data_IF_462150797253
#
_entry.id   IF_462150797253
#
_cell.length_a   1.000
_cell.length_b   1.000
_cell.length_c   1.000
_cell.angle_alpha   90.00
_cell.angle_beta   90.00
_cell.angle_gamma   90.00
#
_symmetry.space_group_name_H-M   'P 1'
#
loop_
_entity.id
_entity.type
_entity.pdbx_description
1 polymer ?
#
# COMPACT_ATOMS: atom_id res chain seq x y z
N UNK A 1 5.13 -15.06 -3.89
CA UNK A 1 5.20 -13.89 -3.50
C UNK A 1 4.47 -13.08 -3.24
N UNK A 2 4.67 -11.61 -2.53
CA UNK A 2 4.17 -10.74 -1.99
C UNK A 2 4.74 -9.42 -2.25
N UNK A 3 3.94 -8.64 -2.69
CA UNK A 3 4.04 -7.09 -3.06
C UNK A 3 3.11 -5.88 -2.46
N UNK A 4 4.52 -5.38 -1.66
CA UNK A 4 3.93 -4.24 -0.98
C UNK A 4 4.09 -3.12 -1.40
N UNK A 5 2.82 -2.27 -1.60
CA UNK A 5 2.78 -0.95 -2.09
C UNK A 5 2.60 0.24 -1.28
N UNK A 6 3.00 1.71 -1.85
CA UNK A 6 2.09 2.51 -1.20
C UNK A 6 2.08 3.86 -2.49
N UNK A 7 1.19 4.72 -2.03
CA UNK A 7 0.91 6.26 -3.45
C UNK A 7 0.97 7.33 -2.23
N UNK A 8 2.03 8.10 -2.62
CA UNK A 8 1.80 9.57 -2.16
C UNK A 8 0.97 10.37 -3.46
N UNK A 9 0.11 10.95 -3.08
CA UNK A 9 -0.63 11.89 -4.00
C UNK A 9 -0.76 13.20 -3.43
N UNK A 10 -1.17 14.02 -4.74
CA UNK A 10 -0.72 15.93 -4.44
C UNK A 10 -2.68 16.34 -4.01
N UNK A 11 -3.73 15.06 -3.84
CA UNK A 11 -4.84 15.51 -3.28
C UNK A 11 -5.57 14.34 -3.10
N UNK A 12 -6.69 14.61 -2.27
CA UNK A 12 -7.35 13.15 -1.68
C UNK A 12 -8.45 12.85 -2.73
N UNK A 13 -8.44 13.69 -3.47
CA UNK A 13 -10.10 13.63 -4.33
C UNK A 13 -9.12 12.26 -5.89
N UNK A 14 -9.58 11.63 -5.71
CA UNK A 14 -9.23 11.02 -6.89
C UNK A 14 -9.76 10.94 -8.26
N UNK A 15 -10.76 11.72 -8.51
CA UNK A 15 -11.17 11.93 -9.89
C UNK A 15 -9.88 12.92 -10.47
N UNK A 16 -9.49 13.89 -9.40
CA UNK A 16 -8.93 15.36 -9.97
C UNK A 16 -7.28 14.98 -9.41
N UNK A 17 -7.03 14.39 -8.67
CA UNK A 17 -6.05 14.04 -7.78
C UNK A 17 -4.37 13.40 -8.77
N UNK A 18 -3.57 13.39 -8.86
CA UNK A 18 -2.93 12.78 -9.46
C UNK A 18 -1.53 12.03 -8.40
N UNK A 19 -1.46 10.92 -8.57
CA UNK A 19 -0.03 10.10 -7.84
C UNK A 19 1.13 10.81 -7.92
N UNK A 20 2.00 11.36 -7.05
CA UNK A 20 3.35 12.12 -6.91
C UNK A 20 4.20 11.05 -6.93
N UNK A 21 3.82 10.01 -5.90
CA UNK A 21 5.81 9.43 -5.71
C UNK A 21 4.83 7.82 -5.41
N UNK A 22 5.28 6.61 -6.15
CA UNK A 22 5.19 5.43 -5.77
C UNK A 22 6.57 4.60 -5.69
N UNK A 23 5.76 3.57 -4.52
CA UNK A 23 7.11 2.69 -3.85
C UNK A 23 6.15 1.51 -3.88
N UNK A 24 7.18 0.34 -4.04
CA UNK A 24 6.90 -1.43 -4.27
C UNK A 24 7.93 -1.99 -3.75
N UNK A 25 7.40 -2.74 -3.11
CA UNK A 25 8.68 -4.01 -2.65
C UNK A 25 8.37 -5.57 -2.83
N UNK A 26 8.89 -6.15 -4.01
CA UNK A 26 8.56 -7.59 -4.06
C UNK A 26 9.38 -8.47 -2.82
N UNK A 27 8.76 -9.12 -2.34
CA UNK A 27 9.25 -9.82 -1.23
C UNK A 27 8.72 -11.51 -1.41
N UNK A 28 9.37 -12.33 -0.75
CA UNK A 28 9.11 -13.82 -0.89
C UNK A 28 8.36 -14.16 0.18
N UNK A 29 7.97 -15.30 0.50
CA UNK A 29 7.24 -16.23 1.39
C UNK A 29 8.08 -15.85 3.04
N UNK A 30 9.49 -15.77 2.92
CA UNK A 30 9.93 -15.31 3.96
C UNK A 30 10.33 -14.23 4.49
N UNK A 31 9.56 -13.11 3.80
CA UNK A 31 9.60 -11.52 3.75
C UNK A 31 11.19 -11.00 3.12
N UNK A 32 11.93 -11.99 2.81
CA UNK A 32 13.22 -11.07 2.07
C UNK A 32 12.93 -10.82 1.06
N UNK A 33 13.53 -9.25 0.45
CA UNK A 33 13.42 -8.55 -0.36
C UNK A 33 13.93 -8.89 -1.75
N UNK A 34 13.30 -9.19 -2.70
CA UNK A 34 13.68 -9.91 -4.09
C UNK A 34 14.06 -8.60 -4.87
N UNK A 35 13.38 -7.46 -4.97
CA UNK A 35 13.51 -6.69 -6.22
C UNK A 35 12.52 -5.28 -5.29
N UNK A 36 12.56 -3.71 -5.93
CA UNK A 36 11.78 -3.12 -5.53
C UNK A 36 11.89 -1.80 -6.35
N UNK A 37 10.97 -1.24 -5.99
CA UNK A 37 10.32 0.35 -7.17
C UNK A 37 10.34 1.36 -6.16
N UNK A 38 10.98 2.60 -6.92
CA UNK A 38 10.58 4.40 -6.13
C UNK A 38 10.81 4.89 -7.24
N UNK A 39 9.65 5.44 -7.28
CA UNK A 39 9.27 6.71 -8.64
C UNK A 39 9.28 8.01 -7.25
N UNK A 40 9.00 9.06 -8.36
CA UNK A 40 8.97 10.62 -7.95
C UNK A 40 8.53 11.04 -9.13
N UNK A 41 7.57 11.89 -9.89
CA UNK A 41 6.95 12.79 -10.69
C UNK A 41 6.49 14.22 -10.22
N UNK A 42 6.75 15.02 -11.55
CA UNK A 42 6.25 16.78 -11.57
C UNK A 42 4.65 16.37 -11.46
N UNK A 43 4.16 17.23 -11.01
CA UNK A 43 3.08 17.59 -11.30
C UNK A 43 2.47 17.57 -13.22
N UNK A 44 1.25 17.07 -13.49
CA UNK A 44 0.83 17.24 -14.81
C UNK A 44 0.46 18.61 -14.93
N UNK A 45 0.26 19.23 -16.71
CA UNK A 45 -0.13 20.30 -16.53
C UNK A 45 -1.63 20.62 -16.44
N UNK A 46 -2.03 21.80 -15.32
CA UNK A 46 -3.12 21.68 -15.51
C UNK A 46 -3.53 21.31 -13.85
N UNK A 47 -2.63 20.33 -13.07
CA UNK A 47 -3.33 19.27 -11.88
C UNK A 47 -2.54 20.44 -10.72
N UNK A 48 -3.55 20.83 -10.11
CA UNK A 48 -3.92 22.01 -8.64
C UNK A 48 -3.40 21.00 -7.07
N UNK A 49 -2.22 21.09 -7.01
CA UNK A 49 -2.00 20.09 -5.28
C UNK A 49 -2.84 20.80 -4.65
N UNK A 50 -3.46 20.38 -3.72
CA UNK A 50 -4.09 20.73 -2.35
C UNK A 50 -2.56 20.66 -0.93
N UNK A 51 -2.76 21.96 -0.61
CA UNK A 51 -2.33 22.08 0.49
C UNK A 51 -1.92 21.26 1.62
N UNK A 52 -2.83 20.41 1.71
CA UNK A 52 -2.73 19.85 3.49
C UNK A 52 -2.45 17.79 2.83
N UNK A 53 -2.74 17.93 1.27
CA UNK A 53 -1.80 16.55 0.98
C UNK A 53 -0.38 16.86 0.73
N UNK A 54 0.03 17.47 0.47
CA UNK A 54 1.54 18.46 0.12
C UNK A 54 1.91 17.99 1.70
N UNK A 55 1.22 19.10 2.45
CA UNK A 55 2.32 18.83 3.82
C UNK A 55 1.87 17.43 4.57
N UNK A 56 0.95 16.45 4.81
CA UNK A 56 0.89 15.69 4.89
C UNK A 56 1.97 14.80 4.16
N UNK A 57 2.45 14.56 2.94
CA UNK A 57 3.47 13.65 2.42
C UNK A 57 4.71 14.37 2.67
N UNK A 58 4.73 15.70 3.09
CA UNK A 58 6.22 16.55 3.09
C UNK A 58 6.29 16.90 2.04
N UNK A 59 5.86 17.11 0.74
CA UNK A 59 6.24 17.32 -0.74
C UNK A 59 6.17 19.01 -0.94
N UNK A 60 7.48 19.44 -1.38
CA UNK A 60 7.51 20.67 -1.25
C UNK A 60 7.35 20.81 -2.82
N UNK A 61 6.75 22.25 -3.42
CA UNK A 61 6.39 22.51 -4.86
C UNK A 61 7.95 22.59 -5.23
N UNK A 62 8.93 22.67 -4.55
CA UNK A 62 10.71 22.86 -5.27
C UNK A 62 11.21 21.22 -5.54
N UNK A 63 10.46 20.27 -4.67
CA UNK A 63 11.00 19.11 -4.65
C UNK A 63 10.03 18.49 -6.29
N UNK A 64 8.76 19.02 -6.21
CA UNK A 64 7.87 18.63 -7.88
C UNK A 64 8.66 19.07 -8.84
N UNK A 65 9.04 20.40 -8.72
CA UNK A 65 10.20 20.95 -9.92
C UNK A 65 11.02 20.76 -10.03
N UNK A 66 12.04 20.40 -9.31
CA UNK A 66 13.36 19.55 -9.42
C UNK A 66 13.26 17.52 -10.11
N UNK A 67 11.83 16.96 -9.62
CA UNK A 67 11.71 15.75 -10.27
C UNK A 67 11.63 15.86 -11.92
N UNK A 68 12.24 14.83 -12.12
CA UNK A 68 12.88 14.68 -13.54
C UNK A 68 11.82 13.72 -14.53
N UNK A 69 11.09 12.95 -13.96
CA UNK A 69 10.01 12.00 -14.22
C UNK A 69 8.41 12.88 -14.60
N UNK A 70 8.33 12.83 -15.66
CA UNK A 70 6.53 12.88 -16.24
C UNK A 70 5.69 12.28 -15.05
N UNK A 71 4.38 12.46 -14.72
CA UNK A 71 3.70 11.64 -14.71
C UNK A 71 3.40 10.02 -15.40
N UNK A 72 3.76 10.42 -16.47
CA UNK A 72 3.18 9.17 -17.63
C UNK A 72 4.37 8.31 -17.24
N UNK A 73 5.63 8.79 -17.41
CA UNK A 73 6.85 8.02 -17.18
C UNK A 73 7.30 7.17 -15.86
N UNK A 74 6.67 7.76 -15.09
CA UNK A 74 6.60 7.05 -13.59
C UNK A 74 5.77 5.57 -13.36
N UNK A 75 4.41 6.63 -14.05
CA UNK A 75 3.65 5.25 -14.24
C UNK A 75 3.97 4.05 -14.71
N UNK A 76 4.31 4.48 -16.57
CA UNK A 76 4.95 3.10 -16.76
C UNK A 76 6.16 2.70 -16.78
N UNK A 77 6.97 3.08 -15.66
CA UNK A 77 7.90 1.97 -15.17
C UNK A 77 7.64 1.63 -13.82
N UNK A 78 6.76 2.06 -13.61
CA UNK A 78 5.80 1.09 -11.99
C UNK A 78 4.86 0.12 -12.72
N UNK A 79 4.72 -0.01 -13.73
CA UNK A 79 3.80 -0.80 -14.69
C UNK A 79 4.25 -2.03 -15.30
N UNK A 80 5.96 -1.61 -15.58
CA UNK A 80 6.35 -2.47 -16.25
C UNK A 80 7.15 -3.53 -14.68
N UNK A 81 7.29 -2.96 -14.21
CA UNK A 81 8.06 -3.51 -12.52
C UNK A 81 6.72 -4.34 -12.44
N UNK A 82 5.39 -4.08 -11.87
CA UNK A 82 4.22 -4.75 -11.54
C UNK A 82 4.15 -5.82 -12.74
N UNK A 83 4.23 -5.74 -14.01
CA UNK A 83 4.25 -7.21 -14.78
C UNK A 83 5.20 -7.65 -14.79
N UNK A 84 5.88 -7.24 -14.34
CA UNK A 84 7.74 -8.78 -14.12
C UNK A 84 7.25 -8.89 -12.58
N UNK A 85 6.51 -8.62 -11.86
CA UNK A 85 6.38 -9.53 -10.74
C UNK A 85 5.06 -9.88 -10.81
N UNK A 86 4.66 -10.25 -11.57
CA UNK A 86 3.04 -11.19 -11.72
C UNK A 86 3.01 -12.24 -11.12
N UNK A 87 1.70 -12.80 -10.48
CA UNK A 87 1.49 -14.13 -9.96
C UNK A 87 2.08 -13.82 -8.35
N UNK A 88 1.26 -12.69 -7.81
CA UNK A 88 1.87 -12.30 -6.73
C UNK A 88 1.07 -11.38 -6.39
N UNK A 89 0.63 -11.63 -4.57
CA UNK A 89 -0.55 -10.87 -3.98
C UNK A 89 -0.06 -9.43 -3.88
N UNK A 90 -0.40 -8.52 -3.99
CA UNK A 90 -0.48 -6.77 -3.97
C UNK A 90 -0.71 -6.79 -2.34
N UNK A 91 -0.03 -5.41 -1.62
CA UNK A 91 -0.96 -6.24 -0.49
C UNK A 91 -0.53 -4.44 0.29
N UNK A 92 -0.85 -3.52 0.29
CA UNK A 92 -1.17 -2.36 0.48
C UNK A 92 -1.18 -2.07 2.35
N UNK A 93 -1.65 -1.20 3.00
CA UNK A 93 -2.05 -0.68 4.03
C UNK A 93 -3.55 0.50 4.02
N UNK A 94 -4.62 -0.12 4.09
CA UNK A 94 -5.53 0.27 3.59
C UNK A 94 -5.92 0.96 2.17
N UNK A 95 -4.78 0.21 1.35
CA UNK A 95 -5.07 0.82 -0.23
C UNK A 95 -6.22 -0.07 -0.63
N UNK A 96 -7.57 -0.39 -0.35
CA UNK A 96 -8.60 -1.01 -1.29
C UNK A 96 -9.66 0.07 -1.45
N UNK A 97 -9.23 1.15 0.04
CA UNK A 97 -10.15 2.64 -0.19
C UNK A 97 -9.29 3.70 -0.97
N UNK A 98 -8.08 3.69 -0.65
CA UNK A 98 -7.14 4.64 -1.61
C UNK A 98 -6.57 5.00 -2.49
N UNK A 99 -5.55 3.74 -2.52
CA UNK A 99 -4.58 3.51 -3.73
C UNK A 99 -4.83 2.89 -4.90
N UNK A 100 -5.59 1.62 -4.28
CA UNK A 100 -6.26 1.21 -5.32
C UNK A 100 -6.99 1.80 -6.58
N UNK A 101 -8.07 3.00 -5.80
CA UNK A 101 -8.94 4.00 -6.71
C UNK A 101 -8.31 4.64 -7.63
N UNK A 102 -6.82 5.46 -6.94
CA UNK A 102 -6.21 6.39 -7.43
C UNK A 102 -5.29 5.49 -8.95
N UNK A 103 -4.97 4.32 -8.79
CA UNK A 103 -4.16 3.20 -9.35
C UNK A 103 -5.51 3.11 -10.54
N UNK A 104 -5.83 2.68 -10.39
CA UNK A 104 -7.44 2.47 -11.49
C UNK A 104 -7.63 3.75 -12.24
N UNK A 105 -8.16 4.91 -11.67
CA UNK A 105 -7.92 5.75 -12.28
C UNK A 105 -6.94 6.27 -13.06
N UNK A 106 -5.78 6.19 -12.05
CA UNK A 106 -4.59 6.68 -13.11
C UNK A 106 -4.02 5.82 -14.37
N UNK A 107 -4.36 4.62 -14.44
CA UNK A 107 -4.24 4.09 -15.53
C UNK A 107 -5.25 3.73 -16.62
N UNK A 108 -6.60 4.30 -15.99
CA UNK A 108 -7.47 4.67 -16.87
C UNK A 108 -7.24 5.98 -18.08
N UNK A 109 -6.63 7.21 -17.39
CA UNK A 109 -5.95 8.23 -17.79
C UNK A 109 -5.24 7.80 -18.95
N UNK A 110 -4.44 7.26 -18.48
CA UNK A 110 -2.77 6.90 -19.30
C UNK A 110 -3.63 5.92 -20.27
N UNK A 111 -4.83 5.07 -20.62
CA UNK A 111 -4.95 4.41 -21.63
C UNK A 111 -4.53 3.58 -21.32
N UNK A 112 -4.18 2.92 -20.32
CA UNK A 112 -3.41 1.45 -19.94
C UNK A 112 -4.27 0.68 -18.84
N UNK A 113 -4.58 -0.84 -18.90
CA UNK A 113 -5.30 -1.52 -18.10
C UNK A 113 -5.35 -1.58 -16.53
N UNK A 114 -6.90 -1.01 -15.85
CA UNK A 114 -7.00 -0.40 -14.88
C UNK A 114 -7.13 -1.33 -13.86
N UNK A 115 -7.07 -2.76 -13.90
CA UNK A 115 -6.94 -3.70 -13.09
C UNK A 115 -5.80 -4.28 -12.93
N UNK A 116 -4.61 -3.92 -12.54
CA UNK A 116 -3.48 -4.51 -12.90
C UNK A 116 -2.96 -5.59 -11.51
N UNK A 117 -3.57 -5.07 -10.80
CA UNK A 117 -3.64 -5.59 -8.76
C UNK A 117 -4.13 -7.02 -9.00
N UNK A 118 -5.12 -7.37 -9.99
CA UNK A 118 -5.99 -8.41 -9.65
C UNK A 118 -6.43 -9.17 -10.93
N UNK A 119 -5.49 -9.03 -11.92
CA UNK A 119 -5.42 -9.48 -12.99
C UNK A 119 -3.75 -10.61 -13.51
N UNK A 120 -3.76 -11.08 -14.53
CA UNK A 120 -2.85 -11.47 -14.83
C UNK A 120 -2.05 -12.77 -13.82
N UNK A 121 -3.11 -13.55 -12.83
CA UNK A 121 -2.44 -14.53 -12.15
C UNK A 121 -2.15 -13.42 -10.53
N UNK A 122 -2.48 -12.19 -10.66
CA UNK A 122 -2.27 -11.31 -9.36
C UNK A 122 -3.76 -11.66 -8.36
N UNK A 123 -3.72 -11.58 -7.22
CA UNK A 123 -4.85 -11.13 -5.80
C UNK A 123 -4.04 -9.84 -5.47
N UNK A 124 -4.98 -9.49 -4.45
CA UNK A 124 -5.05 -8.44 -3.76
C UNK A 124 -5.52 -8.56 -2.50
N UNK A 125 -4.73 -7.92 -1.33
CA UNK A 125 -4.99 -7.72 -0.29
C UNK A 125 -4.95 -6.32 0.63
N UNK A 126 -5.13 -6.15 2.19
CA UNK A 126 -5.28 -5.22 2.73
C UNK A 126 -4.71 -5.03 3.82
N UNK A 127 -3.57 -4.87 4.62
CA UNK A 127 -2.99 -5.15 5.85
C UNK A 127 -3.49 -4.41 7.08
N UNK A 128 -4.60 -3.37 6.69
CA UNK A 128 -5.41 -2.62 7.52
C UNK A 128 -6.69 -3.59 7.86
N UNK A 129 -6.81 -4.18 6.94
CA UNK A 129 -8.20 -5.57 7.11
C UNK A 129 -7.58 -6.30 8.27
N UNK A 130 -6.45 -7.11 7.72
CA UNK A 130 -5.61 -8.19 8.25
C UNK A 130 -5.22 -8.32 9.60
N UNK A 131 -4.91 -6.68 10.00
CA UNK A 131 -4.06 -6.20 11.44
C UNK A 131 -5.38 -6.13 12.32
N UNK A 132 -6.49 -5.50 12.05
CA UNK A 132 -7.88 -6.09 12.55
C UNK A 132 -8.36 -7.23 13.04
N UNK A 133 -8.58 -8.07 12.13
CA UNK A 133 -8.94 -9.73 11.87
C UNK A 133 -7.99 -9.69 12.86
N UNK A 134 -6.72 -9.88 12.99
CA UNK A 134 -5.70 -10.87 13.84
C UNK A 134 -5.95 -9.86 14.99
N UNK A 135 -5.72 -9.04 15.05
CA UNK A 135 -6.15 -8.48 16.70
C UNK A 135 -7.78 -8.73 17.27
N UNK A 136 -8.54 -8.99 16.43
CA UNK A 136 -9.67 -9.31 17.04
C UNK A 136 -9.85 -11.05 17.46
N UNK A 137 -8.99 -11.98 16.83
CA UNK A 137 -8.91 -13.50 17.03
C UNK A 137 -7.66 -13.64 18.24
N UNK A 138 -6.53 -12.67 18.32
CA UNK A 138 -5.43 -12.36 18.93
C UNK A 138 -5.08 -11.51 19.37
N UNK A 139 -5.86 -10.78 20.40
CA UNK A 139 -5.51 -9.27 20.71
C UNK A 139 -4.33 -9.15 21.03
N UNK A 140 -3.43 -9.89 21.49
CA UNK A 140 -1.91 -9.71 21.92
C UNK A 140 -0.65 -10.10 20.76
N UNK A 141 -1.30 -10.27 19.53
CA UNK A 141 -0.32 -10.29 18.50
C UNK A 141 0.03 -9.11 17.86
N UNK A 142 0.03 -8.53 18.07
CA UNK A 142 0.29 -6.50 17.56
C UNK A 142 -0.23 -5.44 18.95
N UNK A 143 0.81 -4.86 19.28
CA UNK A 143 0.24 -3.76 20.23
C UNK A 143 -0.45 -2.75 19.26
N UNK A 144 -1.53 -2.14 19.99
CA UNK A 144 -2.59 -1.10 19.25
C UNK A 144 -2.30 0.00 20.35
N UNK A 145 -2.09 1.38 19.72
CA UNK A 145 -2.36 2.52 20.27
C UNK A 145 -4.13 2.73 21.00
N UNK A 146 -4.61 2.86 22.25
CA UNK A 146 -5.99 3.14 22.41
C UNK A 146 -6.55 4.57 22.51
N UNK A 147 -7.22 4.67 21.79
CA UNK A 147 -8.24 6.27 21.64
C UNK A 147 -8.55 6.48 22.82
N UNK A 148 -8.69 7.96 23.07
CA UNK A 148 -9.82 8.48 24.15
C UNK A 148 -11.43 7.86 24.60
N UNK A 149 -11.55 7.19 23.35
CA UNK A 149 -13.14 6.04 22.80
C UNK A 149 -12.56 4.80 23.69
N UNK A 150 -11.66 4.16 23.91
CA UNK A 150 -11.41 3.37 24.20
C UNK A 150 -11.14 2.25 23.06
N UNK A 151 -10.91 2.74 21.95
CA UNK A 151 -10.60 2.14 20.88
C UNK A 151 -9.39 2.13 20.45
N UNK A 152 -9.07 0.72 19.67
CA UNK A 152 -7.79 0.47 18.89
C UNK A 152 -7.42 1.18 18.27
N UNK A 153 -6.19 2.02 17.88
CA UNK A 153 -5.95 2.59 16.85
C UNK A 153 -4.99 1.79 15.68
N UNK A 154 -5.95 1.63 14.45
CA UNK A 154 -4.80 1.19 13.52
C UNK A 154 -4.19 1.40 12.49
N UNK A 155 -3.94 2.94 12.95
CA UNK A 155 -3.38 3.85 11.79
C UNK A 155 -1.81 3.47 11.83
N UNK A 156 -1.07 3.43 10.62
CA UNK A 156 0.31 2.85 10.39
C UNK A 156 0.95 3.88 11.06
N UNK A 157 0.58 4.79 11.24
CA UNK A 157 2.24 6.28 11.80
C UNK A 157 1.89 5.65 13.30
N UNK A 158 0.76 5.19 14.04
CA UNK A 158 0.73 5.27 15.06
C UNK A 158 0.77 3.59 15.74
N UNK A 159 0.61 2.84 15.06
CA UNK A 159 0.82 1.34 14.91
C UNK A 159 2.00 1.02 15.07
N UNK A 160 3.12 1.22 13.83
CA UNK A 160 4.50 1.52 13.59
C UNK A 160 5.30 1.39 15.04
N UNK A 161 5.52 2.78 15.62
CA UNK A 161 6.30 3.39 16.67
C UNK A 161 5.60 1.86 17.65
N UNK A 162 4.56 1.52 18.20
CA UNK A 162 4.74 1.03 19.29
C UNK A 162 5.17 -0.16 19.73
N UNK A 163 4.86 -0.83 18.38
CA UNK A 163 5.39 -2.20 17.67
C UNK A 163 7.03 -2.30 17.70
N UNK A 164 7.80 -1.01 18.35
CA UNK A 164 9.21 -0.88 17.95
C UNK A 164 9.86 -0.67 16.54
N UNK A 165 8.83 -0.91 15.07
CA UNK A 165 9.27 -0.76 14.09
C UNK A 165 9.23 0.84 13.61
N UNK A 166 10.81 1.00 13.41
CA UNK A 166 11.52 2.16 12.88
C UNK A 166 10.37 2.64 11.42
N UNK A 167 9.66 4.31 11.31
CA UNK A 167 8.80 4.39 10.83
C UNK A 167 9.55 6.26 10.74
N UNK A 168 10.63 6.40 10.41
CA UNK A 168 11.51 7.83 10.57
C UNK A 168 10.74 8.76 9.15
N UNK A 169 10.50 7.84 8.44
CA UNK A 169 9.56 8.54 7.00
C UNK A 169 8.43 8.27 7.02
N UNK A 170 7.53 8.23 7.86
CA UNK A 170 6.27 8.55 7.69
C UNK A 170 5.84 9.49 7.00
N UNK A 171 4.87 9.56 5.79
CA UNK A 171 4.45 9.87 4.70
C UNK A 171 5.12 10.34 3.90
N UNK A 172 6.48 9.18 3.63
CA UNK A 172 7.06 8.73 2.40
C UNK A 172 6.47 7.52 1.83
N UNK A 173 5.94 7.16 0.91
CA UNK A 173 5.69 5.87 -0.03
C UNK A 173 6.01 4.80 0.72
N UNK A 174 7.79 4.74 0.62
CA UNK A 174 8.86 3.77 0.35
C UNK A 174 9.01 3.10 2.11
N UNK A 175 8.75 5.07 2.98
CA UNK A 175 8.56 4.48 4.44
C UNK A 175 7.46 3.86 4.59
N UNK A 176 6.07 3.80 4.47
CA UNK A 176 4.90 3.19 4.31
C UNK A 176 5.42 1.67 4.22
N UNK A 177 5.80 1.72 2.82
CA UNK A 177 6.06 -0.08 2.63
C UNK A 177 6.65 -0.38 3.36
N UNK A 178 7.47 -0.11 3.84
CA UNK A 178 8.66 -0.72 4.70
C UNK A 178 8.20 -0.87 6.20
N UNK A 179 7.16 0.26 6.66
CA UNK A 179 6.46 0.01 7.92
C UNK A 179 5.64 -1.55 7.98
N UNK A 180 5.06 -1.49 6.37
CA UNK A 180 3.82 -2.00 6.27
C UNK A 180 3.81 -3.76 6.01
N UNK A 181 5.42 -3.88 5.62
CA UNK A 181 6.21 -5.27 5.84
C UNK A 181 6.44 -5.71 7.05
N UNK A 182 7.37 -4.49 7.96
CA UNK A 182 7.48 -5.62 9.37
C UNK A 182 6.04 -5.79 10.23
N UNK A 183 5.08 -5.05 9.97
CA UNK A 183 3.60 -5.20 10.67
C UNK A 183 3.46 -6.52 9.65
N UNK A 184 3.50 -6.77 8.72
CA UNK A 184 3.23 -7.99 7.94
C UNK A 184 3.83 -8.97 8.74
N UNK A 185 5.47 -9.01 8.96
CA UNK A 185 6.03 -10.18 9.92
C UNK A 185 5.92 -10.70 11.13
N UNK A 186 5.37 -9.25 11.66
CA UNK A 186 4.44 -9.59 13.54
C UNK A 186 3.29 -10.14 12.97
N UNK A 187 2.35 -9.99 12.29
CA UNK A 187 1.39 -10.70 12.37
C UNK A 187 1.20 -12.09 11.85
N UNK A 188 2.23 -12.35 10.97
CA UNK A 188 2.54 -13.50 10.03
C UNK A 188 3.40 -14.88 11.55
N UNK A 189 3.77 -13.59 12.32
CA UNK A 189 4.67 -14.97 13.03
C UNK A 189 3.60 -14.97 14.24
N UNK A 190 3.04 -13.88 14.83
CA UNK A 190 2.27 -13.91 16.16
C UNK A 190 0.76 -14.18 15.77
N UNK A 191 -0.34 -14.29 14.61
CA UNK A 191 -1.05 -14.87 13.95
C UNK A 191 -1.28 -15.46 13.21
N UNK A 192 -0.67 -16.33 12.82
CA UNK A 192 -0.25 -17.44 11.61
C UNK A 192 -1.49 -17.93 10.64
N UNK A 193 -2.42 -18.36 11.78
CA UNK A 193 -3.47 -18.79 11.39
C UNK A 193 -4.67 -17.79 10.58
N UNK A 194 -4.58 -16.52 11.05
CA UNK A 194 -5.43 -15.45 10.45
C UNK A 194 -4.44 -14.93 9.31
N UNK A 195 -3.36 -14.83 9.38
CA UNK A 195 -2.58 -14.43 8.43
C UNK A 195 -2.69 -15.60 7.31
N UNK A 196 -2.47 -16.49 7.24
CA UNK A 196 -2.80 -17.44 6.24
C UNK A 196 -4.23 -17.47 5.48
N UNK A 197 -5.03 -17.53 6.35
CA UNK A 197 -7.17 -17.29 5.79
C UNK A 197 -6.85 -16.06 5.84
N UNK A 198 -6.17 -14.97 5.71
CA UNK A 198 -6.60 -13.37 5.40
C UNK A 198 -5.77 -13.55 3.78
N UNK A 199 -4.28 -14.54 3.78
CA UNK A 199 -4.57 -14.46 2.28
C UNK A 199 -5.34 -15.27 1.27
N UNK A 200 -5.73 -16.36 1.56
CA UNK A 200 -6.58 -16.74 0.73
C UNK A 200 -7.74 -16.40 0.42
N UNK A 201 -8.07 -15.09 1.40
CA UNK A 201 -9.46 -14.32 0.87
C UNK A 201 -9.06 -13.46 -0.38
N UNK A 202 -8.05 -13.53 -0.73
CA UNK A 202 -7.39 -12.69 -1.38
C UNK A 202 -7.59 -13.30 -3.45
N UNK A 203 -8.12 -14.38 -3.21
CA UNK A 203 -8.63 -15.23 -4.45
C UNK A 203 -10.25 -15.85 -3.95
N UNK A 204 -10.89 -15.41 -5.16
CA UNK A 204 -12.57 -15.86 -5.07
C UNK A 204 -13.06 -16.92 -4.72
N UNK A 205 -11.92 -17.70 -5.25
CA UNK A 205 -12.25 -19.16 -5.49
C UNK A 205 -12.14 -19.99 -3.61
N UNK A 206 -10.64 -19.85 -3.93
CA UNK A 206 -10.37 -19.64 -2.05
C UNK A 206 -11.07 -19.21 -0.84
N UNK A 207 -11.61 -17.64 -1.40
CA UNK A 207 -12.31 -17.39 0.11
C UNK A 207 -14.03 -18.32 -0.19
N UNK A 208 -13.98 -18.88 -1.22
CA UNK A 208 -15.18 -19.43 -1.13
C UNK A 208 -15.52 -21.25 -0.39
N UNK A 209 -14.17 -21.64 -0.80
CA UNK A 209 -13.57 -22.58 0.54
C UNK A 209 -13.36 -22.37 1.80
N UNK A 210 -12.90 -21.54 1.92
CA UNK A 210 -12.97 -21.30 3.58
C UNK A 210 -14.36 -20.76 4.45
N UNK A 211 -15.29 -20.27 3.14
CA UNK A 211 -16.74 -20.14 4.13
C UNK A 211 -17.40 -21.11 3.80
N UNK A 212 -17.40 -22.87 2.96
CA UNK A 212 -17.81 -23.96 3.33
C UNK A 212 -16.79 -24.63 4.29
N UNK A 213 -15.75 -24.60 4.72
CA UNK A 213 -14.88 -25.30 6.06
C UNK A 213 -15.66 -24.62 7.31
#
# INVERSE_FOLDING_TARGET
NLVFYDFETCSSNVSYGQIIQAAAVLVNDNFQELDRYEGRCKLSPGVVPEAMALLVNKTTPKILKETNLSHYQMIRQMMDKFNQWKNSIFIGYNSINFDEEFLRRTLFKNLEYPYLTVTNGNERGDLFSLARAAHLYYPDCIKTPISDKKNPIFKLAELAPINNIKHNNAHSAIGDVLATIEIAKLLNKNASNVWKASLMTTNKDKSFQLIKD
#
